data_IF_946206748801
#
_entry.id   IF_946206748801
#
_cell.length_a   1.000
_cell.length_b   1.000
_cell.length_c   1.000
_cell.angle_alpha   90.00
_cell.angle_beta   90.00
_cell.angle_gamma   90.00
#
_symmetry.space_group_name_H-M   'P 1'
#
loop_
_entity.id
_entity.type
_entity.pdbx_description
1 polymer ?
#
# COMPACT_ATOMS: atom_id res chain seq x y z
N UNK A 1 28.15 7.77 44.48
CA UNK A 1 28.16 8.80 43.54
C UNK A 1 28.25 8.10 42.01
N UNK A 2 28.73 7.14 41.55
CA UNK A 2 28.61 6.65 40.31
C UNK A 2 26.87 6.02 39.89
N UNK A 3 26.55 5.95 40.70
CA UNK A 3 24.79 4.80 40.93
C UNK A 3 23.86 6.05 40.61
N UNK A 4 23.80 7.31 41.34
CA UNK A 4 23.32 7.76 41.11
C UNK A 4 23.30 9.04 39.40
N UNK A 5 24.77 9.14 38.95
CA UNK A 5 24.77 9.82 37.77
C UNK A 5 24.55 9.18 36.96
N UNK A 6 24.00 7.52 36.71
CA UNK A 6 23.90 6.56 35.47
C UNK A 6 22.11 6.85 35.88
N UNK A 7 21.40 6.84 37.02
CA UNK A 7 20.30 7.16 36.85
C UNK A 7 19.78 8.07 36.49
N UNK A 8 20.52 9.28 36.57
CA UNK A 8 20.40 10.77 35.92
C UNK A 8 20.18 10.56 34.79
N UNK A 9 21.63 10.60 34.16
CA UNK A 9 21.68 10.24 32.77
C UNK A 9 20.53 9.19 32.06
N UNK A 10 20.05 8.08 32.78
CA UNK A 10 19.13 7.63 32.13
C UNK A 10 17.93 7.92 31.82
N UNK A 11 17.31 9.27 32.77
CA UNK A 11 16.09 9.55 33.28
C UNK A 11 16.36 11.14 32.08
N UNK A 12 17.62 11.66 31.80
CA UNK A 12 16.99 12.53 30.85
C UNK A 12 17.14 12.20 29.51
N UNK A 13 17.88 11.21 29.31
CA UNK A 13 17.78 10.48 27.97
C UNK A 13 16.25 9.82 28.14
N UNK A 14 15.19 9.19 28.90
CA UNK A 14 14.15 8.87 28.46
C UNK A 14 13.24 10.38 28.18
N UNK A 15 13.86 10.74 29.03
CA UNK A 15 12.49 12.26 28.52
C UNK A 15 12.61 12.70 27.54
N UNK A 16 14.36 13.00 27.20
CA UNK A 16 14.60 13.46 25.58
C UNK A 16 13.69 12.67 24.72
N UNK A 17 13.58 11.03 24.56
CA UNK A 17 13.12 10.35 23.67
C UNK A 17 11.06 10.78 23.90
N UNK A 18 10.60 10.95 25.14
CA UNK A 18 9.22 11.56 25.59
C UNK A 18 8.92 13.18 24.82
N UNK A 19 10.29 14.03 25.11
CA UNK A 19 9.88 15.41 24.87
C UNK A 19 9.57 15.70 22.96
N UNK A 20 10.57 14.73 22.33
CA UNK A 20 10.44 14.94 20.81
C UNK A 20 9.54 14.38 20.75
N UNK A 21 8.39 14.66 20.96
CA UNK A 21 6.74 14.83 20.51
C UNK A 21 6.69 14.09 18.99
N UNK A 22 7.65 14.43 18.13
CA UNK A 22 7.89 14.20 16.63
C UNK A 22 7.02 13.01 16.11
N UNK A 23 6.15 12.05 16.99
CA UNK A 23 5.31 10.88 16.70
C UNK A 23 3.83 11.17 16.55
N UNK A 24 3.38 12.10 17.20
CA UNK A 24 2.36 12.31 17.69
C UNK A 24 1.78 13.72 17.07
N UNK A 25 2.47 13.64 15.75
CA UNK A 25 2.15 14.66 14.78
C UNK A 25 0.39 14.65 14.21
N UNK A 26 -0.03 15.15 13.48
CA UNK A 26 -1.46 15.07 12.57
C UNK A 26 -0.91 14.37 11.39
N UNK A 27 -1.48 13.12 10.83
CA UNK A 27 -1.19 12.58 9.66
C UNK A 27 -1.31 13.30 8.77
N UNK A 28 -0.11 12.88 8.16
CA UNK A 28 0.17 13.43 6.48
C UNK A 28 -0.69 13.60 5.45
N UNK A 29 -1.64 12.58 5.40
CA UNK A 29 -2.84 12.49 4.58
C UNK A 29 -4.15 12.67 5.38
N UNK A 30 -5.03 13.54 5.22
CA UNK A 30 -6.80 13.63 5.59
C UNK A 30 -6.96 11.72 5.12
N UNK A 31 -7.85 11.31 6.86
CA UNK A 31 -8.47 10.04 6.80
C UNK A 31 -9.48 9.92 5.34
N UNK A 32 -9.54 8.73 4.96
CA UNK A 32 -10.76 8.15 4.52
C UNK A 32 -11.72 7.69 5.05
N UNK A 33 -13.04 7.64 4.60
CA UNK A 33 -14.05 6.87 5.63
C UNK A 33 -13.47 5.05 6.10
N UNK A 34 -14.19 4.59 7.13
CA UNK A 34 -14.13 3.25 7.37
C UNK A 34 -14.70 2.76 6.32
N UNK A 35 -13.65 1.46 5.51
CA UNK A 35 -13.81 0.26 4.75
C UNK A 35 -14.65 -0.75 5.25
N UNK A 36 -15.54 -1.16 5.10
CA UNK A 36 -15.84 -2.57 5.52
C UNK A 36 -15.60 -3.94 4.74
N UNK A 37 -16.09 -4.72 5.14
CA UNK A 37 -15.88 -6.25 4.20
C UNK A 37 -16.72 -6.32 2.87
N UNK A 38 -18.06 -5.17 3.74
CA UNK A 38 -18.74 -5.68 2.61
C UNK A 38 -18.94 -5.41 0.77
N UNK A 39 -19.23 -5.85 0.11
CA UNK A 39 -18.80 -5.44 -1.69
C UNK A 39 -19.83 -4.46 -1.55
N UNK A 40 -19.81 -3.20 -2.17
CA UNK A 40 -20.53 -2.31 -2.48
C UNK A 40 -20.73 -2.06 -4.14
N UNK A 41 -21.67 -1.13 -4.66
CA UNK A 41 -20.95 -0.50 -5.63
C UNK A 41 -20.57 0.91 -5.72
N UNK A 42 -20.27 1.11 -4.78
CA UNK A 42 -19.57 2.28 -4.79
C UNK A 42 -18.13 2.05 -4.71
N UNK A 43 -17.21 3.19 -5.93
CA UNK A 43 -15.90 3.30 -6.42
C UNK A 43 -15.56 4.46 -5.10
N UNK A 44 -14.04 4.15 -4.32
CA UNK A 44 -13.38 5.13 -3.38
C UNK A 44 -12.46 5.67 -4.37
N UNK A 45 -12.37 6.77 -3.87
CA UNK A 45 -11.24 7.14 -4.86
C UNK A 45 -9.58 6.85 -3.71
N UNK A 46 -8.65 6.45 -4.79
CA UNK A 46 -7.37 5.95 -4.05
C UNK A 46 -6.24 6.79 -5.30
N UNK A 47 -5.16 6.34 -4.47
CA UNK A 47 -3.58 6.62 -5.16
C UNK A 47 -3.17 5.14 -5.41
N UNK A 48 -2.80 5.00 -6.90
CA UNK A 48 -1.63 3.44 -7.13
C UNK A 48 0.01 4.03 -7.38
N UNK A 49 0.24 3.65 -6.78
CA UNK A 49 2.29 3.07 -7.26
C UNK A 49 2.64 1.63 -7.62
N UNK A 50 3.81 1.41 -8.28
CA UNK A 50 3.92 0.21 -8.60
C UNK A 50 5.08 0.00 -8.07
N UNK A 51 5.77 -1.16 -7.94
CA UNK A 51 6.90 -1.75 -7.62
C UNK A 51 7.35 -3.09 -8.46
N UNK A 52 9.17 -3.44 -8.52
CA UNK A 52 9.20 -4.70 -8.94
C UNK A 52 9.24 -4.50 -10.46
N UNK A 53 9.37 -6.04 -10.97
CA UNK A 53 9.64 -6.02 -12.51
C UNK A 53 8.28 -5.72 -13.30
N UNK A 54 8.11 -4.42 -14.13
CA UNK A 54 6.83 -4.30 -14.96
C UNK A 54 5.89 -5.47 -15.40
N UNK A 55 6.71 -6.75 -15.56
CA UNK A 55 5.53 -8.00 -15.85
C UNK A 55 6.00 -9.17 -14.76
N UNK A 56 5.87 -8.78 -13.39
CA UNK A 56 6.36 -9.41 -12.21
C UNK A 56 5.42 -9.15 -11.17
N UNK A 57 5.75 -10.06 -9.73
CA UNK A 57 4.57 -9.90 -8.81
C UNK A 57 5.19 -9.46 -7.73
N UNK A 58 6.13 -8.55 -7.87
CA UNK A 58 7.39 -7.76 -6.77
C UNK A 58 7.93 -9.19 -6.44
N UNK A 59 8.49 -9.06 -5.23
CA UNK A 59 9.16 -10.31 -4.52
C UNK A 59 8.71 -11.54 -4.64
N UNK A 60 8.73 -12.64 -5.14
CA UNK A 60 8.18 -13.81 -5.45
C UNK A 60 8.01 -14.28 -4.00
N UNK A 61 9.20 -14.12 -3.00
CA UNK A 61 8.85 -15.12 -1.86
C UNK A 61 8.94 -13.65 -1.02
N UNK A 62 8.76 -13.87 0.65
CA UNK A 62 8.99 -12.81 1.09
C UNK A 62 7.63 -12.13 1.07
N UNK A 63 6.47 -12.71 0.85
CA UNK A 63 4.96 -11.43 0.65
C UNK A 63 4.97 -10.47 2.03
N UNK A 64 5.82 -9.38 2.51
CA UNK A 64 6.20 -8.91 3.41
C UNK A 64 4.94 -9.19 4.62
N UNK A 65 4.25 -8.01 5.02
CA UNK A 65 3.05 -8.24 6.23
C UNK A 65 2.39 -8.69 6.41
N UNK A 66 2.03 -9.86 5.10
CA UNK A 66 0.93 -11.19 5.14
C UNK A 66 1.96 -11.95 5.42
N UNK A 67 2.84 -11.96 4.78
CA UNK A 67 3.60 -13.56 4.89
C UNK A 67 3.51 -14.22 3.51
N UNK A 68 2.84 -13.88 2.72
CA UNK A 68 2.70 -15.20 1.66
C UNK A 68 3.78 -15.40 0.81
N UNK A 69 3.98 -16.57 0.06
CA UNK A 69 4.87 -17.03 -0.56
C UNK A 69 3.97 -17.40 -2.43
N UNK A 70 5.26 -17.47 -2.97
CA UNK A 70 4.99 -17.69 -4.74
C UNK A 70 3.87 -16.88 -5.05
N UNK A 71 3.72 -15.71 -5.04
CA UNK A 71 2.77 -14.55 -5.00
C UNK A 71 2.61 -14.31 -6.76
N UNK A 72 3.79 -14.77 -7.43
CA UNK A 72 3.32 -15.31 -8.96
C UNK A 72 2.81 -16.35 -9.16
N UNK A 73 2.15 -16.92 -8.39
CA UNK A 73 1.49 -18.51 -8.80
C UNK A 73 0.13 -18.09 -8.60
N UNK A 74 -0.70 -18.98 -8.85
CA UNK A 74 -2.29 -19.20 -7.71
C UNK A 74 -1.84 -19.20 -6.62
N UNK A 75 -2.86 -18.37 -5.74
CA UNK A 75 -3.78 -17.86 -6.38
C UNK A 75 -4.00 -16.21 -7.21
N UNK A 76 -2.76 -15.28 -6.69
CA UNK A 76 -2.38 -14.34 -6.67
C UNK A 76 -2.13 -14.08 -7.93
N UNK A 77 -1.04 -15.09 -9.00
CA UNK A 77 -1.20 -14.72 -10.27
C UNK A 77 -0.37 -13.50 -10.56
N UNK A 78 0.64 -13.09 -9.21
CA UNK A 78 1.02 -11.59 -9.35
C UNK A 78 0.22 -10.26 -9.81
N UNK A 79 -0.85 -10.51 -9.26
CA UNK A 79 -1.79 -9.68 -8.88
C UNK A 79 -1.93 -9.23 -7.77
N UNK A 80 -0.66 -9.15 -6.76
CA UNK A 80 -0.57 -8.63 -5.52
C UNK A 80 -0.16 -7.04 -5.46
N UNK A 81 -1.05 -6.60 -3.91
CA UNK A 81 -0.97 -4.98 -3.85
C UNK A 81 -0.40 -5.12 -2.35
N UNK A 82 0.51 -4.08 -1.90
CA UNK A 82 0.63 -3.65 -0.72
C UNK A 82 -0.51 -1.91 -0.46
N UNK A 83 -0.98 -2.97 0.12
CA UNK A 83 -1.73 -1.55 1.00
C UNK A 83 -1.66 -0.60 2.07
N UNK A 84 -2.46 0.67 2.52
CA UNK A 84 -2.00 1.20 3.44
C UNK A 84 -3.03 0.64 4.87
N UNK A 85 -2.85 1.17 6.17
CA UNK A 85 -3.42 1.05 7.02
C UNK A 85 -4.88 0.73 7.13
N UNK A 86 -5.76 1.81 6.65
CA UNK A 86 -7.30 1.10 6.03
C UNK A 86 -7.35 -0.08 5.73
N UNK A 87 -6.66 -0.33 4.74
CA UNK A 87 -7.01 -1.66 4.43
C UNK A 87 -6.54 -2.78 4.48
N UNK A 88 -5.03 -2.47 4.92
CA UNK A 88 -4.27 -3.71 5.71
C UNK A 88 -4.58 -4.03 6.93
N UNK A 89 -5.05 -3.08 7.97
CA UNK A 89 -5.58 -3.54 9.07
C UNK A 89 -5.08 -4.15 9.97
N UNK A 90 -3.80 -4.08 10.47
CA UNK A 90 -2.60 -4.94 10.94
C UNK A 90 -2.95 -6.09 10.58
N UNK A 91 -2.92 -6.51 9.23
CA UNK A 91 -3.15 -8.01 8.55
C UNK A 91 -4.30 -8.59 8.81
N UNK A 92 -5.11 -7.98 9.27
CA UNK A 92 -6.69 -8.16 8.55
C UNK A 92 -6.89 -8.51 7.41
N UNK A 93 -6.44 -7.55 6.81
CA UNK A 93 -7.06 -7.10 5.31
C UNK A 93 -6.05 -8.27 4.23
N UNK A 94 -5.12 -8.85 4.77
CA UNK A 94 -4.15 -9.92 4.23
C UNK A 94 -5.28 -11.15 3.55
N UNK A 95 -4.88 -10.84 2.16
CA UNK A 95 -5.70 -12.08 1.39
C UNK A 95 -6.92 -11.62 0.88
N UNK A 96 -7.89 -10.52 1.27
CA UNK A 96 -8.88 -9.77 0.98
C UNK A 96 -8.37 -9.65 -0.95
N UNK A 97 -9.21 -9.69 -1.63
CA UNK A 97 -9.58 -8.90 -3.05
C UNK A 97 -10.02 -7.37 -3.40
N UNK A 98 -9.65 -6.65 -4.24
CA UNK A 98 -10.55 -5.46 -4.65
C UNK A 98 -10.29 -5.57 -6.39
N UNK A 99 -11.67 -5.21 -6.42
CA UNK A 99 -11.57 -4.76 -8.07
C UNK A 99 -11.12 -3.04 -8.37
N UNK A 100 -9.76 -2.86 -8.86
CA UNK A 100 -9.53 -1.64 -9.19
C UNK A 100 -9.70 -1.21 -10.80
N UNK A 101 -9.60 0.16 -10.86
CA UNK A 101 -10.16 0.32 -11.89
C UNK A 101 -9.29 2.10 -12.27
N UNK A 102 -8.57 2.64 -13.37
CA UNK A 102 -8.24 4.07 -13.81
C UNK A 102 -8.59 4.84 -14.59
N UNK A 103 -9.45 6.08 -14.85
CA UNK A 103 -9.88 6.45 -15.78
C UNK A 103 -8.80 7.75 -16.54
N UNK A 104 -7.87 8.36 -15.35
CA UNK A 104 -6.77 9.11 -16.24
C UNK A 104 -5.45 8.55 -15.60
N UNK A 105 -4.15 8.53 -16.29
CA UNK A 105 -3.78 9.58 -17.38
C UNK A 105 -4.47 8.80 -18.55
N UNK A 106 -4.38 9.21 -20.06
CA UNK A 106 -4.98 8.56 -21.07
C UNK A 106 -4.60 7.46 -21.42
N UNK A 107 -3.60 7.11 -20.99
CA UNK A 107 -3.33 5.45 -20.80
C UNK A 107 -4.40 4.36 -20.37
N UNK A 108 -5.16 5.16 -19.48
CA UNK A 108 -5.78 4.03 -18.22
C UNK A 108 -7.01 3.77 -19.42
N UNK A 109 -7.43 2.67 -19.12
CA UNK A 109 -8.22 1.90 -19.83
C UNK A 109 -9.72 2.04 -19.24
N UNK A 110 -9.96 2.21 -18.38
CA UNK A 110 -11.71 2.03 -17.14
C UNK A 110 -11.83 1.03 -16.78
N UNK A 111 -11.22 -0.40 -17.55
CA UNK A 111 -11.36 -1.57 -17.22
C UNK A 111 -10.95 -2.27 -15.65
N UNK A 112 -12.01 -2.70 -14.62
CA UNK A 112 -11.21 -2.95 -13.97
C UNK A 112 -10.69 -4.27 -14.12
N UNK A 113 -10.18 -4.68 -12.85
CA UNK A 113 -9.29 -5.78 -12.32
C UNK A 113 -9.14 -5.94 -10.94
N UNK A 114 -9.13 -7.34 -10.76
CA UNK A 114 -8.94 -7.91 -9.45
C UNK A 114 -7.72 -8.34 -8.82
N UNK A 115 -7.38 -7.05 -7.76
CA UNK A 115 -5.97 -7.27 -6.83
C UNK A 115 -6.18 -8.13 -5.71
N UNK A 116 -5.11 -8.51 -5.24
CA UNK A 116 -5.06 -9.27 -3.71
C UNK A 116 -4.34 -8.36 -2.89
N UNK A 117 -4.40 -8.33 -1.21
CA UNK A 117 -3.21 -7.77 -0.70
C UNK A 117 -2.85 -8.46 -0.07
N UNK A 118 -1.24 -8.68 -0.20
CA UNK A 118 -0.81 -9.30 -0.37
C UNK A 118 0.96 -8.86 0.55
N UNK A 119 0.43 -7.39 1.16
CA UNK A 119 1.85 -6.72 2.04
C UNK A 119 0.95 -5.45 2.13
N UNK A 120 1.78 -4.74 3.67
CA UNK A 120 1.75 -3.74 3.49
C UNK A 120 2.43 -2.24 3.15
N UNK A 121 1.81 -1.18 2.89
CA UNK A 121 3.03 -0.28 2.70
C UNK A 121 2.46 0.72 4.02
N UNK A 122 4.00 1.54 4.33
CA UNK A 122 4.05 1.96 5.66
C UNK A 122 3.53 3.65 5.10
N UNK A 123 3.75 3.58 3.82
CA UNK A 123 4.09 5.36 3.31
C UNK A 123 2.91 5.78 2.84
N UNK A 124 1.81 6.21 3.74
CA UNK A 124 0.43 6.82 2.79
C UNK A 124 0.36 7.74 2.37
N UNK A 125 0.28 8.25 0.96
CA UNK A 125 -0.04 9.34 0.02
C UNK A 125 -1.12 9.73 -0.35
N UNK A 126 -2.37 8.97 0.05
CA UNK A 126 -3.49 8.79 0.25
C UNK A 126 -4.13 8.18 1.09
N UNK A 127 -5.54 8.92 1.31
CA UNK A 127 -6.58 8.13 2.65
C UNK A 127 -6.44 6.52 1.97
N UNK A 128 -6.86 6.28 0.95
CA UNK A 128 -5.98 5.02 0.60
C UNK A 128 -5.33 4.65 -0.71
N UNK A 129 -4.37 3.61 -0.69
CA UNK A 129 -3.44 3.63 -1.25
C UNK A 129 -3.24 2.06 -1.92
N UNK A 130 -2.77 1.77 -2.62
CA UNK A 130 -2.02 0.42 -3.03
C UNK A 130 -0.82 0.58 -4.22
N UNK A 131 0.26 0.14 -3.57
CA UNK A 131 1.21 0.27 -4.48
C UNK A 131 1.09 -1.48 -5.19
N UNK A 132 0.92 -1.52 -6.45
CA UNK A 132 0.79 -2.38 -7.08
C UNK A 132 1.96 -3.08 -7.72
N UNK A 133 1.73 -4.89 -7.45
CA UNK A 133 3.05 -5.38 -8.26
C UNK A 133 2.65 -5.12 -9.78
N UNK A 134 3.69 -4.97 -10.40
CA UNK A 134 3.90 -4.60 -12.12
C UNK A 134 3.31 -5.28 -13.09
N UNK A 135 2.73 -6.58 -12.68
CA UNK A 135 1.54 -6.81 -13.68
C UNK A 135 0.04 -6.30 -13.12
N UNK A 136 0.07 -6.35 -11.81
CA UNK A 136 -1.73 -5.68 -11.42
C UNK A 136 -1.66 -4.20 -11.82
N UNK A 137 -0.63 -3.47 -12.04
CA UNK A 137 -0.33 -1.98 -12.46
C UNK A 137 -0.44 -2.17 -13.78
N UNK A 138 0.00 -2.93 -14.52
CA UNK A 138 -0.03 -2.93 -16.05
C UNK A 138 -1.49 -2.91 -16.56
N UNK A 139 -2.56 -4.07 -16.03
CA UNK A 139 -3.48 -4.23 -16.39
C UNK A 139 -5.07 -3.40 -16.21
N UNK A 140 -4.52 -2.14 -15.79
CA UNK A 140 -5.31 -0.92 -15.94
C UNK A 140 -4.74 -0.26 -17.24
N UNK A 141 -3.59 -0.67 -17.65
CA UNK A 141 -3.50 0.65 -18.93
C UNK A 141 -4.02 -0.19 -20.41
N UNK A 142 -4.10 0.93 -20.84
CA UNK A 142 -4.89 0.10 -22.57
C UNK A 142 -3.60 -0.36 -23.40
N UNK A 143 -4.00 -1.89 -23.86
CA UNK A 143 -3.38 -2.47 -24.46
C UNK A 143 -1.71 -1.92 -25.41
N UNK A 144 -1.03 -1.88 -25.11
CA UNK A 144 0.71 -1.45 -25.24
C UNK A 144 0.69 -0.07 -24.61
N UNK A 145 -0.07 0.09 -24.23
CA UNK A 145 0.19 1.51 -23.25
C UNK A 145 0.54 1.56 -21.88
N UNK A 146 0.97 -0.11 -21.34
CA UNK A 146 1.53 0.02 -20.25
C UNK A 146 2.55 0.47 -20.19
N UNK A 147 3.46 0.65 -20.63
CA UNK A 147 4.85 0.99 -20.17
C UNK A 147 5.23 2.64 -20.07
N UNK A 148 3.94 3.65 -20.89
CA UNK A 148 3.74 4.57 -20.96
C UNK A 148 3.02 4.97 -19.22
N UNK A 149 1.88 4.15 -19.29
CA UNK A 149 1.30 4.24 -17.52
C UNK A 149 2.55 4.49 -16.27
N UNK A 150 3.01 2.81 -16.74
CA UNK A 150 4.30 3.34 -15.03
C UNK A 150 4.77 4.24 -15.29
N UNK A 151 5.32 4.96 -16.21
CA UNK A 151 6.39 6.14 -16.24
C UNK A 151 5.58 7.52 -15.44
N UNK A 152 3.82 7.21 -15.17
CA UNK A 152 3.68 8.29 -14.49
C UNK A 152 3.80 7.80 -13.14
N UNK A 153 3.98 6.75 -12.72
CA UNK A 153 4.76 6.50 -11.13
C UNK A 153 3.60 6.67 -10.20
N UNK A 154 3.11 7.46 -10.07
CA UNK A 154 1.39 7.95 -9.05
C UNK A 154 0.62 8.12 -9.89
N UNK A 155 -0.32 7.05 -10.25
CA UNK A 155 -1.77 7.71 -10.42
C UNK A 155 -2.96 7.86 -9.71
N UNK A 156 -4.14 8.25 -10.10
CA UNK A 156 -5.59 8.18 -9.51
C UNK A 156 -6.06 6.98 -10.25
N UNK A 157 -6.56 5.97 -9.03
CA UNK A 157 -7.24 5.02 -9.44
C UNK A 157 -8.60 5.26 -8.26
N UNK A 158 -9.38 4.03 -8.54
CA UNK A 158 -10.78 3.52 -7.71
C UNK A 158 -10.74 2.63 -7.25
N UNK A 159 -11.77 1.70 -6.28
CA UNK A 159 -11.39 0.51 -5.89
C UNK A 159 -12.57 0.20 -4.63
#
# INVERSE_FOLDING_TARGET
MWSSMQAHVAMVVALAFLVSGDWCGPPKVPPGKNITATYGSDWLDAKATWYGKPTGAGPDDNGGGCGYKDVNKPPFNSMGACSNIPIFKDGLGCGSCFEIKCDKPAECSGKPAVVYITDMNYEPIAAYQFDLAGTAFGTMAKKGEEEKLRKASIIDMQF
#
